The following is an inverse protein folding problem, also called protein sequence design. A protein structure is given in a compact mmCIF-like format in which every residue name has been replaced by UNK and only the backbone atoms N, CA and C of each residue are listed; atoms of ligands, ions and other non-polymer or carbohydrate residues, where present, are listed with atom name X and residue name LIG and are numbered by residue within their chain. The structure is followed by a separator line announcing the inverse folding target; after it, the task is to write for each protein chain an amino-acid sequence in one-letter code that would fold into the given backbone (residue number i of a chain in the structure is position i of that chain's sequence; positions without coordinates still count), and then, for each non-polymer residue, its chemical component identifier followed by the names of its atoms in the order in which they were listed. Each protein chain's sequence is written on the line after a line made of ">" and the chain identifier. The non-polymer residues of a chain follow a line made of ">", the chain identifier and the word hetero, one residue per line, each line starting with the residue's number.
data_IF_651698013482
#
_entry.id   IF_651698013482
#
_cell.length_a   1.000
_cell.length_b   1.000
_cell.length_c   1.000
_cell.angle_alpha   90.00
_cell.angle_beta   90.00
_cell.angle_gamma   90.00
#
_symmetry.space_group_name_H-M   'P 1'
#
loop_
_entity.id
_entity.type
_entity.pdbx_description
1 polymer ?
#
# COMPACT_ATOMS: atom_id res chain seq x y z
N UNK A 1 -5.57 -2.37 -24.96
CA UNK A 1 -6.01 -1.18 -24.10
C UNK A 1 -6.65 -1.41 -22.74
N UNK A 2 -5.92 -1.37 -21.97
CA UNK A 2 -6.51 -1.94 -20.86
C UNK A 2 -7.64 -1.53 -20.12
N UNK A 3 -9.24 -2.24 -20.54
CA UNK A 3 -10.41 -1.73 -19.75
C UNK A 3 -10.27 -0.80 -19.09
N UNK A 4 -11.27 0.55 -19.02
CA UNK A 4 -11.77 1.00 -17.39
C UNK A 4 -12.65 0.58 -16.76
N UNK A 5 -12.41 -0.78 -16.57
CA UNK A 5 -13.53 -1.32 -15.49
C UNK A 5 -13.62 -0.65 -14.08
N UNK A 6 -14.62 -0.21 -13.94
CA UNK A 6 -14.65 -0.37 -12.12
C UNK A 6 -14.48 -1.75 -11.80
N UNK A 7 -13.64 -2.62 -11.57
CA UNK A 7 -13.24 -3.74 -10.74
C UNK A 7 -13.14 -3.06 -9.16
N UNK A 8 -13.98 -3.22 -8.14
CA UNK A 8 -13.45 -3.67 -7.23
C UNK A 8 -12.45 -3.95 -7.04
N UNK A 9 -11.26 -4.16 -6.91
CA UNK A 9 -9.81 -4.26 -7.02
C UNK A 9 -9.92 -5.48 -5.69
N UNK A 10 -10.79 -6.18 -5.10
CA UNK A 10 -10.81 -6.78 -3.87
C UNK A 10 -10.87 -5.52 -2.25
N UNK A 11 -11.33 -6.08 -1.64
CA UNK A 11 -10.93 -5.50 0.07
C UNK A 11 -9.24 -6.12 0.60
N UNK A 12 -8.68 -5.96 -0.28
CA UNK A 12 -7.14 -5.96 -0.06
C UNK A 12 -6.38 -5.43 0.33
N UNK A 13 -6.01 -5.33 2.18
CA UNK A 13 -5.54 -4.70 3.03
C UNK A 13 -3.88 -4.78 2.66
N UNK A 14 -3.06 -3.96 2.44
CA UNK A 14 -1.59 -4.07 2.01
C UNK A 14 -1.06 -3.58 3.63
N UNK A 15 -0.58 -4.18 4.29
CA UNK A 15 0.29 -3.92 5.45
C UNK A 15 1.60 -3.66 4.88
N UNK A 16 1.89 -2.04 5.16
CA UNK A 16 3.42 -1.54 4.72
C UNK A 16 3.91 -1.26 6.54
N UNK A 17 5.19 -1.74 6.25
CA UNK A 17 6.12 -1.54 7.77
C UNK A 17 7.46 -0.49 7.00
N UNK A 18 7.37 0.61 7.74
CA UNK A 18 8.84 1.66 8.03
C UNK A 18 9.66 1.45 8.76
N UNK A 19 10.88 0.69 7.91
CA UNK A 19 11.81 0.66 8.24
C UNK A 19 13.04 1.62 8.79
N UNK A 20 12.97 2.77 7.65
CA UNK A 20 13.77 3.71 7.28
C UNK A 20 12.88 5.03 6.77
N UNK A 21 12.83 6.01 7.35
CA UNK A 21 12.72 7.30 6.54
C UNK A 21 13.48 8.53 7.03
N UNK A 22 14.32 8.93 6.54
CA UNK A 22 15.53 10.02 6.10
C UNK A 22 15.35 10.64 5.21
N UNK A 23 15.16 11.83 4.74
CA UNK A 23 15.34 12.91 4.41
C UNK A 23 14.12 12.68 3.13
N UNK A 24 13.37 12.27 3.28
CA UNK A 24 11.60 12.44 2.19
C UNK A 24 12.29 10.72 1.48
N UNK A 25 13.27 9.83 1.64
CA UNK A 25 13.37 8.83 1.17
C UNK A 25 12.68 7.60 2.55
N UNK A 26 11.72 6.63 2.36
CA UNK A 26 10.93 6.09 2.71
C UNK A 26 11.57 4.71 2.52
N UNK A 27 12.11 3.51 3.17
CA UNK A 27 11.98 2.50 3.14
C UNK A 27 11.82 1.95 4.02
N UNK A 28 11.25 0.30 3.68
CA UNK A 28 10.74 -0.49 4.33
C UNK A 28 10.20 -1.68 3.57
N UNK A 29 8.89 -2.55 4.13
CA UNK A 29 8.57 -3.89 3.89
C UNK A 29 7.22 -3.69 3.45
N UNK A 30 6.61 -4.16 2.90
CA UNK A 30 5.33 -4.50 2.30
C UNK A 30 4.82 -6.07 2.27
N UNK A 31 3.80 -6.13 2.63
CA UNK A 31 2.87 -7.66 2.62
C UNK A 31 1.38 -7.71 2.57
N UNK A 32 0.64 -8.54 1.70
CA UNK A 32 -0.53 -8.50 1.58
C UNK A 32 -0.48 -9.27 -0.18
N UNK A 33 -2.43 -9.48 0.05
CA UNK A 33 -2.28 -9.99 -1.33
C UNK A 33 -1.56 -11.12 -2.33
N UNK A 34 -0.90 -11.27 -3.49
CA UNK A 34 -0.17 -12.09 -3.69
C UNK A 34 1.09 -11.97 -3.56
N UNK A 35 1.77 -11.20 -2.75
CA UNK A 35 3.22 -11.38 -2.26
C UNK A 35 3.84 -11.83 -2.14
N UNK A 36 5.00 -12.77 -1.83
CA UNK A 36 5.38 -13.59 -1.11
C UNK A 36 6.42 -12.71 -0.28
N UNK A 37 5.67 -13.16 1.26
CA UNK A 37 6.29 -13.14 2.64
C UNK A 37 6.03 -11.68 3.15
N UNK A 38 7.12 -10.93 3.01
CA UNK A 38 7.20 -9.48 3.04
C UNK A 38 8.44 -9.01 1.84
N UNK A 39 8.30 -8.17 0.97
CA UNK A 39 8.69 -7.44 0.44
C UNK A 39 9.34 -6.35 0.02
N UNK A 40 10.13 -5.95 0.07
CA UNK A 40 11.47 -4.72 0.50
C UNK A 40 10.93 -3.58 -0.68
N UNK A 41 10.51 -2.47 -0.35
CA UNK A 41 10.92 -0.93 -0.95
C UNK A 41 12.09 -0.02 -0.83
N UNK A 42 12.51 0.25 -1.12
CA UNK A 42 13.92 1.34 -1.02
C UNK A 42 12.95 2.74 -1.31
N UNK A 43 12.24 2.49 -1.96
CA UNK A 43 11.48 4.20 -2.22
C UNK A 43 9.63 4.16 -2.25
N UNK A 44 9.12 5.07 -1.95
CA UNK A 44 7.53 5.18 -2.28
C UNK A 44 7.60 4.78 -3.53
N UNK A 45 8.20 5.06 -4.56
CA UNK A 45 8.31 4.78 -5.96
C UNK A 45 8.25 3.40 -6.27
N UNK A 46 9.21 2.60 -6.04
CA UNK A 46 9.30 1.27 -5.62
C UNK A 46 7.62 0.33 -5.21
N UNK A 47 7.59 1.05 -4.18
CA UNK A 47 6.34 0.65 -3.07
C UNK A 47 4.95 0.52 -4.14
N UNK A 48 5.03 2.08 -5.04
CA UNK A 48 3.79 1.87 -6.02
C UNK A 48 4.02 1.11 -7.28
N UNK A 49 5.29 0.87 -7.73
CA UNK A 49 5.45 -0.21 -8.95
C UNK A 49 5.21 -1.78 -8.20
N UNK A 50 5.23 -2.54 -7.04
CA UNK A 50 5.37 -3.46 -6.69
C UNK A 50 3.73 -3.90 -6.54
N UNK A 51 2.85 -2.79 -6.02
CA UNK A 51 1.96 -2.81 -5.74
C UNK A 51 0.34 -2.94 -6.61
N UNK A 52 1.20 -1.96 -8.00
CA UNK A 52 1.02 -1.57 -9.00
C UNK A 52 0.57 -3.20 -10.09
N UNK A 53 1.97 -3.73 -9.99
CA UNK A 53 2.14 -5.52 -10.38
C UNK A 53 1.24 -6.21 -9.68
N UNK A 54 1.02 -6.27 -8.39
CA UNK A 54 0.01 -6.76 -7.57
C UNK A 54 -1.42 -6.73 -7.76
N UNK A 55 -1.60 -5.27 -8.20
CA UNK A 55 -3.28 -5.37 -8.46
C UNK A 55 -3.53 -5.74 -10.28
N UNK A 56 -2.41 -5.73 -10.92
CA UNK A 56 -2.33 -6.52 -12.71
C UNK A 56 -2.34 -7.99 -12.61
N UNK A 57 -1.77 -8.34 -11.24
CA UNK A 57 -1.43 -10.17 -11.08
C UNK A 57 -3.24 -10.40 -11.31
N UNK A 58 -4.05 -9.70 -10.97
CA UNK A 58 -5.61 -10.50 -10.66
C UNK A 58 -5.62 -11.44 -9.72
N UNK A 59 -4.91 -11.72 -9.18
CA UNK A 59 -4.60 -13.21 -8.62
C UNK A 59 -5.10 -13.08 -6.92
N UNK A 60 -5.96 -15.05 -6.65
CA UNK A 60 -6.65 -14.32 -5.27
C UNK A 60 -5.61 -14.36 -4.31
N UNK A 61 -6.16 -13.94 -2.73
CA UNK A 61 -5.50 -13.99 -2.04
C UNK A 61 -5.03 -15.41 -1.76
N UNK A 62 -3.72 -15.77 -1.95
CA UNK A 62 -2.83 -15.78 -0.83
C UNK A 62 -2.96 -16.36 0.38
N UNK A 63 -3.72 -16.76 1.35
CA UNK A 63 -3.68 -16.05 2.49
C UNK A 63 -3.11 -17.45 3.18
N UNK A 64 -1.14 -16.68 2.92
CA UNK A 64 -0.90 -17.22 4.13
C UNK A 64 -0.80 -16.42 5.37
N UNK A 65 -0.91 -17.53 6.23
CA UNK A 65 -1.51 -16.52 7.93
C UNK A 65 0.38 -16.01 8.16
N UNK A 66 0.13 -14.73 7.88
CA UNK A 66 1.12 -14.03 8.51
C UNK A 66 1.51 -14.00 9.68
N UNK A 67 2.60 -15.04 10.30
CA UNK A 67 3.11 -15.03 11.35
C UNK A 67 4.48 -13.60 11.03
N UNK A 68 3.54 -12.05 11.03
CA UNK A 68 4.06 -10.93 11.92
C UNK A 68 3.65 -10.54 13.42
N UNK A 69 4.29 -11.03 14.05
CA UNK A 69 4.39 -10.67 15.41
C UNK A 69 4.62 -9.10 15.63
N UNK A 70 5.01 -8.13 13.96
CA UNK A 70 5.33 -7.28 14.53
C UNK A 70 3.66 -6.34 13.88
N UNK A 71 3.68 -5.03 14.60
CA UNK A 71 2.73 -4.04 14.17
C UNK A 71 2.75 -3.52 12.86
N UNK A 72 2.39 -3.80 11.73
CA UNK A 72 2.02 -2.58 10.47
C UNK A 72 2.35 -1.76 10.60
N UNK A 73 3.50 -0.74 9.95
CA UNK A 73 2.70 1.48 10.28
C UNK A 73 1.91 1.65 9.97
N UNK A 74 1.63 1.37 8.51
CA UNK A 74 0.28 1.48 7.82
C UNK A 74 -0.53 0.40 7.49
N UNK A 75 -1.73 0.66 7.09
CA UNK A 75 -2.77 -0.23 6.40
C UNK A 75 -3.41 0.17 5.54
N UNK A 76 -2.93 -0.27 3.86
CA UNK A 76 -3.57 0.16 2.75
C UNK A 76 -4.22 -0.52 1.96
N UNK A 77 -5.71 0.43 2.24
CA UNK A 77 -6.91 -0.42 1.39
C UNK A 77 -6.90 0.01 0.08
N UNK A 78 -6.63 -0.46 -1.44
CA UNK A 78 -7.21 0.41 -2.34
C UNK A 78 -8.05 -0.16 -3.35
N UNK A 79 -9.29 0.59 -3.18
CA UNK A 79 -10.81 0.10 -3.30
C UNK A 79 -10.94 0.55 -4.73
N UNK A 80 -10.38 1.01 -5.50
CA UNK A 80 -10.61 1.59 -6.96
C UNK A 80 -9.57 1.68 -7.52
N UNK A 81 -9.23 1.46 -8.59
CA UNK A 81 -8.35 2.04 -10.43
C UNK A 81 -8.99 2.70 -10.76
N UNK A 82 -9.17 4.01 -11.27
CA UNK A 82 -9.86 4.76 -11.93
C UNK A 82 -9.05 5.64 -12.58
N UNK A 83 -8.89 6.06 -13.93
CA UNK A 83 -8.43 7.71 -14.60
C UNK A 83 -6.83 7.11 -14.64
N UNK A 84 -6.13 5.85 -14.42
CA UNK A 84 -4.94 5.46 -14.04
C UNK A 84 -4.18 5.83 -12.91
N UNK A 85 -4.97 5.87 -11.96
CA UNK A 85 -4.44 6.19 -10.37
C UNK A 85 -5.19 5.57 -9.36
N UNK A 86 -5.13 5.13 -8.20
CA UNK A 86 -5.65 4.74 -6.83
C UNK A 86 -6.38 5.64 -5.90
N UNK A 87 -7.69 5.24 -5.61
CA UNK A 87 -8.74 5.43 -4.44
C UNK A 87 -8.69 4.61 -3.23
N UNK A 88 -8.61 4.94 -2.73
CA UNK A 88 -8.99 4.18 -0.79
C UNK A 88 -8.53 4.26 0.61
N UNK A 89 -8.01 3.96 1.63
CA UNK A 89 -7.84 4.40 2.68
C UNK A 89 -6.48 3.99 3.14
N UNK A 90 -5.67 4.91 3.88
CA UNK A 90 -4.51 4.82 4.26
C UNK A 90 -4.86 4.74 5.79
N UNK A 91 -4.87 3.79 6.33
CA UNK A 91 -4.47 3.82 7.85
C UNK A 91 -3.55 3.56 8.55
N UNK A 92 -3.46 4.31 9.35
CA UNK A 92 -1.60 4.83 10.02
C UNK A 92 -2.28 3.65 11.69
N UNK A 93 -1.62 2.44 12.29
CA UNK A 93 -1.88 1.82 13.13
C UNK A 93 -1.30 2.71 14.38
N UNK A 94 0.05 3.55 14.08
CA UNK A 94 0.92 3.87 15.63
C UNK A 94 0.18 4.61 16.04
N UNK A 95 -0.54 5.74 15.33
CA UNK A 95 -1.56 6.78 15.44
C UNK A 95 -2.96 6.78 15.75
N UNK A 96 -3.21 5.52 15.51
CA UNK A 96 -4.77 5.44 14.94
C UNK A 96 -5.98 6.35 14.16
N UNK A 97 -5.08 6.79 13.48
CA UNK A 97 -5.00 7.50 12.49
C UNK A 97 -5.70 6.93 10.96
N UNK A 98 -7.03 7.02 10.73
CA UNK A 98 -7.62 6.68 8.87
C UNK A 98 -7.51 7.99 7.97
N UNK A 99 -7.00 8.03 6.98
CA UNK A 99 -7.02 8.91 5.62
C UNK A 99 -7.70 8.38 4.38
N UNK A 100 -8.62 9.27 4.17
CA UNK A 100 -8.97 8.67 2.48
C UNK A 100 -8.08 9.11 1.62
N UNK A 101 -7.69 8.47 0.53
CA UNK A 101 -6.87 9.39 -0.24
C UNK A 101 -7.35 8.64 -1.65
N UNK A 102 -7.92 9.48 -2.99
CA UNK A 102 -7.86 10.18 -4.07
C UNK A 102 -6.93 9.75 -5.57
N UNK A 103 -6.09 9.89 -4.85
CA UNK A 103 -4.90 9.32 -5.77
C UNK A 103 -3.10 9.09 -5.32
N UNK A 104 -2.69 7.98 -6.17
CA UNK A 104 -1.67 7.67 -5.70
C UNK A 104 -0.48 8.74 -5.19
N UNK A 105 -0.59 10.47 -5.58
CA UNK A 105 -0.14 11.27 -5.18
C UNK A 105 -0.76 11.69 -3.87
N UNK A 106 -1.91 12.24 -3.70
CA UNK A 106 -2.26 11.91 -2.51
C UNK A 106 -2.12 11.09 -1.15
N UNK A 107 -1.78 9.98 -1.71
CA UNK A 107 -1.40 8.32 -0.56
C UNK A 107 -0.09 9.00 -0.13
N UNK A 108 0.89 9.48 -1.43
CA UNK A 108 2.46 9.52 -1.33
C UNK A 108 2.39 10.48 -0.03
N UNK A 109 2.02 11.91 -0.35
CA UNK A 109 1.87 13.39 0.64
C UNK A 109 1.70 13.15 1.98
N UNK A 110 0.47 12.16 1.95
CA UNK A 110 -0.10 11.56 3.45
C UNK A 110 0.72 10.69 4.07
N UNK A 111 1.69 9.59 3.77
CA UNK A 111 2.56 8.90 4.08
C UNK A 111 3.70 9.78 4.87
N UNK A 112 4.09 10.64 3.89
CA UNK A 112 5.48 11.55 3.92
C UNK A 112 4.91 12.75 5.34
N UNK A 113 3.73 13.45 5.21
CA UNK A 113 3.33 14.08 6.15
C UNK A 113 3.20 13.26 7.42
N UNK A 114 3.05 11.87 7.70
CA UNK A 114 2.43 11.41 8.73
C UNK A 114 4.37 10.93 9.68
N UNK A 115 4.93 10.62 8.38
CA UNK A 115 6.30 10.17 9.00
C UNK A 115 7.20 11.62 9.12
N UNK A 116 7.05 12.99 8.28
CA UNK A 116 7.86 14.11 9.08
C UNK A 116 7.18 14.36 10.46
N UNK A 117 6.59 14.10 11.08
CA UNK A 117 5.93 14.35 12.31
C UNK A 117 6.22 13.70 13.73
#
# INVERSE_FOLDING_TARGET
>A
MKENRMLPIGTETFRIFVDEAEDGVIRGRVSGGTLPEETLFRSLSRLILLLEEQLDTGGAPKASPIKCTETPTFELDILFRQNYSWQGRLRWTKGGKEAAFRSVLELLIQMETVLAQ
#
